data_IF_800993567860
#
_entry.id   IF_800993567860
#
_cell.length_a   1.000
_cell.length_b   1.000
_cell.length_c   1.000
_cell.angle_alpha   90.00
_cell.angle_beta   90.00
_cell.angle_gamma   90.00
#
_symmetry.space_group_name_H-M   'P 1'
#
loop_
_entity.id
_entity.type
_entity.pdbx_description
1 polymer ?
#
# COMPACT_ATOMS: atom_id res chain seq x y z
N UNK A 1 -87.88 -1.34 42.22
CA UNK A 1 -87.78 -2.97 42.91
C UNK A 1 -86.31 -3.46 42.15
N UNK A 2 -85.66 -3.87 43.49
CA UNK A 2 -84.59 -4.80 43.35
C UNK A 2 -83.39 -4.99 42.25
N UNK A 3 -82.70 -4.80 41.85
CA UNK A 3 -80.94 -6.06 42.01
C UNK A 3 -80.66 -6.63 40.71
N UNK A 4 -79.85 -7.26 40.80
CA UNK A 4 -78.50 -7.34 41.55
C UNK A 4 -77.58 -7.36 40.13
N UNK A 5 -75.85 -6.39 40.31
CA UNK A 5 -74.95 -7.24 39.48
C UNK A 5 -74.52 -8.46 38.38
N UNK A 6 -74.11 -7.86 37.60
CA UNK A 6 -72.60 -8.96 37.04
C UNK A 6 -71.95 -8.45 36.70
N UNK A 7 -70.61 -7.94 37.19
CA UNK A 7 -69.72 -6.83 37.04
C UNK A 7 -68.50 -7.87 36.04
N UNK A 8 -67.86 -7.65 34.93
CA UNK A 8 -66.53 -7.83 34.24
C UNK A 8 -66.17 -6.98 33.56
N UNK A 9 -65.00 -6.55 34.27
CA UNK A 9 -64.10 -5.72 33.47
C UNK A 9 -63.09 -6.60 32.58
N UNK A 10 -63.28 -5.76 31.36
CA UNK A 10 -62.57 -6.34 31.08
C UNK A 10 -61.15 -5.39 29.84
N UNK A 11 -60.23 -4.73 30.67
CA UNK A 11 -59.25 -3.87 30.70
C UNK A 11 -58.67 -4.68 29.38
N UNK A 12 -58.87 -4.91 27.76
CA UNK A 12 -57.83 -4.61 26.70
C UNK A 12 -56.61 -4.14 26.66
N UNK A 13 -55.57 -4.78 27.66
CA UNK A 13 -54.02 -4.04 27.32
C UNK A 13 -53.69 -5.25 25.93
N UNK A 14 -53.62 -4.18 25.27
CA UNK A 14 -52.89 -4.28 23.76
C UNK A 14 -51.18 -4.51 24.31
N UNK A 15 -50.53 -5.16 24.57
CA UNK A 15 -49.26 -5.66 24.22
C UNK A 15 -48.74 -5.16 23.14
N UNK A 16 -48.57 -4.18 22.67
CA UNK A 16 -47.58 -3.85 21.50
C UNK A 16 -46.24 -4.90 21.97
N UNK A 17 -46.17 -5.63 21.37
CA UNK A 17 -44.12 -6.33 21.09
C UNK A 17 -44.14 -5.17 20.64
N UNK A 18 -43.29 -4.20 21.07
CA UNK A 18 -42.26 -3.87 20.30
C UNK A 18 -41.18 -4.93 20.11
N UNK A 19 -41.00 -5.42 18.82
CA UNK A 19 -39.66 -5.64 18.51
C UNK A 19 -38.97 -4.61 17.99
N UNK A 20 -37.97 -4.34 18.87
CA UNK A 20 -37.20 -3.37 18.64
C UNK A 20 -36.21 -4.19 17.73
N UNK A 21 -36.42 -4.09 16.43
CA UNK A 21 -35.24 -4.84 15.42
C UNK A 21 -34.41 -4.25 15.83
N UNK A 22 -33.53 -4.90 16.51
CA UNK A 22 -32.03 -4.36 16.41
C UNK A 22 -31.90 -4.79 15.06
N UNK A 23 -32.07 -3.43 14.23
CA UNK A 23 -31.04 -3.25 12.77
C UNK A 23 -29.41 -3.79 13.25
N UNK A 24 -29.44 -5.43 12.83
CA UNK A 24 -28.08 -5.56 12.95
C UNK A 24 -27.03 -4.66 11.60
N UNK A 25 -26.87 -3.92 12.17
CA UNK A 25 -25.56 -3.17 10.99
C UNK A 25 -24.68 -4.00 9.70
N UNK A 26 -25.72 -4.16 9.04
CA UNK A 26 -25.08 -4.86 7.84
C UNK A 26 -23.68 -3.94 7.62
N UNK A 27 -22.11 -4.54 7.81
CA UNK A 27 -20.90 -4.11 7.98
C UNK A 27 -21.21 -3.08 6.92
N UNK A 28 -20.52 -1.77 7.29
CA UNK A 28 -21.02 -0.82 6.40
C UNK A 28 -20.07 -1.35 5.05
N UNK A 29 -20.62 -0.96 4.25
CA UNK A 29 -20.20 -1.54 2.58
C UNK A 29 -18.43 -0.61 2.49
N UNK A 30 -17.29 -1.57 2.92
CA UNK A 30 -16.34 -0.90 3.56
C UNK A 30 -16.31 0.15 2.31
N UNK A 31 -16.01 1.43 2.37
CA UNK A 31 -16.14 2.30 1.63
C UNK A 31 -14.46 2.39 1.08
N UNK A 32 -14.32 2.99 -0.23
CA UNK A 32 -13.02 2.87 -1.06
C UNK A 32 -11.62 3.37 0.44
N UNK A 33 -10.41 2.65 0.29
CA UNK A 33 -9.30 2.77 1.16
C UNK A 33 -8.24 3.15 0.18
N UNK A 34 -8.13 4.45 0.94
CA UNK A 34 -7.24 5.07 -0.63
C UNK A 34 -5.65 4.97 0.42
N UNK A 35 -5.12 4.25 -0.69
CA UNK A 35 -2.92 4.29 -0.30
C UNK A 35 -2.35 5.04 -0.78
N UNK A 36 -1.36 5.81 -0.08
CA UNK A 36 -0.28 6.91 -0.62
C UNK A 36 0.76 5.70 -0.90
N UNK A 37 1.16 5.69 -2.16
CA UNK A 37 2.73 5.12 -2.29
C UNK A 37 3.90 6.23 -2.45
N UNK A 38 4.86 6.00 -1.70
CA UNK A 38 6.07 6.76 -1.54
C UNK A 38 7.18 5.89 -1.90
N UNK A 39 8.30 6.15 -2.71
CA UNK A 39 9.17 6.14 -3.38
C UNK A 39 10.08 6.75 -2.43
N UNK A 40 11.34 5.93 -1.67
CA UNK A 40 11.88 6.46 -1.02
C UNK A 40 13.44 7.08 -2.02
N UNK A 41 13.98 8.14 -1.87
CA UNK A 41 14.85 8.81 -2.19
C UNK A 41 16.28 7.49 -1.83
N UNK A 42 17.60 7.34 -2.95
CA UNK A 42 18.66 7.02 -2.86
C UNK A 42 18.51 5.55 -2.16
N UNK A 43 17.29 4.64 -2.97
CA UNK A 43 16.76 3.41 -2.07
C UNK A 43 16.95 2.66 -3.80
N UNK A 44 18.19 2.31 -4.60
CA UNK A 44 18.80 1.57 -5.45
C UNK A 44 19.67 0.67 -4.90
N UNK A 45 19.78 0.06 -4.94
CA UNK A 45 21.62 -0.87 -4.27
C UNK A 45 21.42 -2.44 -5.16
N UNK A 46 23.32 -2.52 -5.03
CA UNK A 46 23.40 -3.45 -6.02
C UNK A 46 24.58 -4.55 -5.35
N UNK A 47 24.68 -5.75 -5.92
CA UNK A 47 25.72 -6.45 -5.52
C UNK A 47 26.70 -6.55 -6.57
N UNK A 48 26.40 -5.86 -8.06
CA UNK A 48 27.23 -5.63 -8.99
C UNK A 48 27.53 -4.56 -9.71
N UNK A 49 25.90 -3.97 -9.77
CA UNK A 49 26.04 -2.74 -10.99
C UNK A 49 26.43 -1.37 -9.70
N UNK A 50 26.94 -0.59 -10.49
CA UNK A 50 27.12 0.79 -10.27
C UNK A 50 26.24 1.58 -10.62
N UNK A 51 25.71 3.05 -10.18
CA UNK A 51 24.86 3.75 -10.24
C UNK A 51 24.80 3.73 -12.07
N UNK A 52 26.15 3.85 -12.88
CA UNK A 52 26.26 4.91 -14.19
C UNK A 52 26.14 3.53 -15.09
N UNK A 53 26.64 2.17 -14.59
CA UNK A 53 25.89 1.34 -15.52
C UNK A 53 24.42 1.01 -15.38
N UNK A 54 23.69 1.03 -14.34
CA UNK A 54 22.34 1.17 -13.94
C UNK A 54 21.67 1.79 -15.31
N UNK A 55 22.08 3.28 -15.09
CA UNK A 55 21.80 4.03 -16.17
C UNK A 55 22.11 4.12 -17.73
N UNK A 56 23.14 3.26 -18.08
CA UNK A 56 23.75 3.15 -19.12
C UNK A 56 22.64 1.91 -19.51
N UNK A 57 22.62 0.92 -18.81
CA UNK A 57 21.93 -0.57 -19.62
C UNK A 57 20.90 -0.30 -19.69
N UNK A 58 19.96 0.75 -18.19
CA UNK A 58 18.59 0.68 -18.79
C UNK A 58 17.69 2.10 -19.90
N UNK A 59 18.77 2.77 -20.10
CA UNK A 59 18.74 3.68 -21.03
C UNK A 59 17.83 5.00 -20.27
N UNK A 60 17.98 4.73 -19.05
CA UNK A 60 17.52 5.98 -18.08
C UNK A 60 18.32 7.00 -18.05
N UNK A 61 18.49 8.11 -17.47
CA UNK A 61 19.42 9.09 -16.99
C UNK A 61 19.65 9.17 -15.77
N UNK A 62 21.44 8.90 -15.33
CA UNK A 62 21.85 8.78 -14.35
C UNK A 62 21.16 9.59 -13.10
N UNK A 63 20.88 10.76 -13.14
CA UNK A 63 20.12 11.34 -12.16
C UNK A 63 18.59 11.24 -11.69
N UNK A 64 18.01 10.50 -12.58
CA UNK A 64 16.51 10.32 -12.95
C UNK A 64 16.29 8.23 -12.17
N UNK A 65 17.55 7.64 -12.13
CA UNK A 65 17.64 6.44 -12.15
C UNK A 65 16.71 5.79 -10.99
N UNK A 66 16.64 6.59 -9.82
CA UNK A 66 16.00 6.48 -8.51
C UNK A 66 14.60 6.96 -9.11
N UNK A 67 13.90 7.64 -9.75
CA UNK A 67 12.90 8.49 -9.45
C UNK A 67 11.78 7.15 -10.40
N UNK A 68 12.71 7.07 -11.95
CA UNK A 68 12.14 6.56 -12.74
C UNK A 68 11.55 4.84 -12.38
N UNK A 69 12.60 4.24 -11.43
CA UNK A 69 12.11 3.00 -10.86
C UNK A 69 11.24 3.31 -10.06
N UNK A 70 10.81 4.03 -9.14
CA UNK A 70 9.93 4.24 -8.06
C UNK A 70 8.68 4.63 -8.75
N UNK A 71 8.46 5.44 -9.63
CA UNK A 71 7.65 5.56 -11.07
C UNK A 71 7.19 4.48 -10.88
N UNK A 72 7.74 3.31 -12.01
CA UNK A 72 7.45 2.59 -12.66
C UNK A 72 6.94 1.76 -11.15
N UNK A 73 7.02 1.32 -10.81
CA UNK A 73 6.74 0.25 -9.65
C UNK A 73 5.49 1.01 -9.02
N UNK A 74 5.27 1.95 -8.40
CA UNK A 74 4.53 2.39 -8.17
C UNK A 74 3.13 2.55 -9.10
N UNK A 75 3.16 2.92 -10.00
CA UNK A 75 2.55 3.05 -11.16
C UNK A 75 1.90 1.53 -11.44
N UNK A 76 2.38 0.68 -11.91
CA UNK A 76 1.98 -0.57 -11.78
C UNK A 76 1.64 -1.61 -10.67
N UNK A 77 2.23 -1.10 -9.49
CA UNK A 77 1.24 -1.43 -8.18
C UNK A 77 -0.48 -0.61 -7.95
N UNK A 78 -0.69 0.60 -8.41
CA UNK A 78 -1.88 1.26 -8.53
C UNK A 78 -2.68 0.52 -10.06
N UNK A 79 -2.32 0.45 -11.03
CA UNK A 79 -3.13 -0.38 -11.70
C UNK A 79 -2.91 -1.68 -11.80
N UNK A 80 -2.94 -2.53 -10.80
CA UNK A 80 -2.97 -4.16 -10.27
C UNK A 80 -4.46 -4.32 -10.11
N UNK A 81 -5.03 -3.31 -9.04
CA UNK A 81 -6.65 -3.78 -9.42
C UNK A 81 -7.58 -2.88 -9.04
N UNK A 82 -7.79 -2.61 -10.42
CA UNK A 82 -8.81 -1.35 -10.53
C UNK A 82 -10.22 -1.23 -10.32
N UNK A 83 -10.51 -2.58 -9.64
CA UNK A 83 -12.05 -3.20 -9.16
C UNK A 83 -12.21 -3.50 -7.82
N UNK A 84 -10.58 -3.40 -7.05
CA UNK A 84 -10.62 -3.40 -5.62
C UNK A 84 -11.49 -2.48 -4.87
N UNK A 85 -11.39 -2.60 -3.71
CA UNK A 85 -11.89 -1.33 -2.37
C UNK A 85 -10.85 -0.61 -2.11
N UNK A 86 -9.46 -1.14 -2.58
CA UNK A 86 -7.96 -0.99 -2.53
C UNK A 86 -7.77 0.09 -3.53
N UNK A 87 -7.85 1.45 -3.55
CA UNK A 87 -6.72 2.85 -4.68
C UNK A 87 -5.62 3.04 -3.96
N UNK A 88 -4.60 2.92 -4.90
CA UNK A 88 -3.35 3.08 -4.85
C UNK A 88 -3.18 4.53 -5.19
N UNK A 89 -2.47 5.52 -4.31
CA UNK A 89 -2.40 6.66 -4.96
C UNK A 89 -0.80 6.98 -5.10
N UNK A 90 -1.02 7.38 -6.24
CA UNK A 90 0.73 7.10 -6.89
C UNK A 90 0.96 9.48 -6.92
N UNK A 91 1.87 9.59 -6.96
CA UNK A 91 2.59 11.40 -6.32
C UNK A 91 1.73 11.61 -7.89
N UNK A 92 0.92 12.90 -8.27
CA UNK A 92 1.26 13.60 -9.47
C UNK A 92 1.63 14.89 -8.78
N UNK A 93 2.34 15.39 -7.68
CA UNK A 93 2.66 16.63 -7.02
C UNK A 93 4.00 16.51 -6.34
N UNK A 94 5.12 16.95 -6.50
CA UNK A 94 6.18 16.79 -6.12
C UNK A 94 6.61 17.34 -4.65
N UNK A 95 5.76 17.94 -3.92
CA UNK A 95 6.06 18.65 -2.81
C UNK A 95 5.80 17.66 -1.02
N UNK A 96 4.77 16.93 -0.85
CA UNK A 96 4.74 16.02 0.27
C UNK A 96 4.98 14.84 0.09
N UNK A 97 5.15 14.05 -0.82
CA UNK A 97 5.96 12.54 -0.26
C UNK A 97 7.82 12.73 -0.60
N UNK A 98 8.14 13.56 -1.23
CA UNK A 98 9.66 14.12 -1.85
C UNK A 98 9.78 14.74 0.11
N UNK A 99 9.17 15.42 0.84
CA UNK A 99 9.31 15.50 2.21
C UNK A 99 9.21 14.41 3.08
N UNK A 100 8.30 13.46 2.78
CA UNK A 100 8.32 12.44 3.98
C UNK A 100 9.47 11.50 3.31
N UNK A 101 9.74 11.28 2.21
CA UNK A 101 11.15 10.66 1.72
C UNK A 101 12.16 10.95 1.91
N UNK A 102 12.65 12.27 2.08
CA UNK A 102 14.08 12.38 2.73
C UNK A 102 13.98 12.45 4.41
N UNK A 103 12.83 12.11 4.87
CA UNK A 103 12.77 12.03 6.70
C UNK A 103 13.02 10.07 6.82
N UNK A 104 12.19 9.60 5.52
CA UNK A 104 12.06 8.05 6.19
C UNK A 104 13.25 7.07 6.02
N UNK A 105 13.30 6.64 7.38
CA UNK A 105 15.38 6.14 7.43
C UNK A 105 14.86 4.45 6.45
N UNK A 106 15.27 3.95 6.34
CA UNK A 106 15.39 2.48 6.19
C UNK A 106 16.80 1.49 6.45
N UNK A 107 16.67 0.54 6.80
CA UNK A 107 17.56 -0.43 7.37
C UNK A 107 18.30 -1.60 6.33
N UNK A 108 18.64 -2.28 6.62
CA UNK A 108 18.90 -3.67 5.83
C UNK A 108 19.23 -3.27 4.21
N UNK A 109 19.21 -4.63 3.77
CA UNK A 109 19.61 -4.51 2.39
C UNK A 109 18.98 -5.70 1.41
N UNK A 110 18.16 -5.90 0.22
CA UNK A 110 17.61 -6.60 -0.41
C UNK A 110 16.37 -7.14 0.60
N UNK A 111 16.09 -8.20 0.73
CA UNK A 111 14.73 -9.07 1.04
C UNK A 111 15.19 -8.36 2.30
N UNK A 112 15.77 -8.70 3.10
CA UNK A 112 16.24 -7.82 4.89
C UNK A 112 15.56 -5.89 4.97
N UNK A 113 15.73 -5.74 4.06
CA UNK A 113 15.42 -3.88 3.67
C UNK A 113 14.26 -3.35 4.93
N UNK A 114 13.68 -2.80 5.19
CA UNK A 114 12.28 -2.40 5.80
C UNK A 114 12.35 -0.92 6.07
N UNK A 115 11.87 -0.03 6.39
CA UNK A 115 11.65 1.04 6.47
C UNK A 115 11.06 1.53 7.70
N UNK A 116 11.55 3.03 8.30
CA UNK A 116 11.28 3.37 9.90
C UNK A 116 10.73 4.63 9.50
N UNK A 117 9.76 5.08 10.11
CA UNK A 117 8.41 6.25 10.45
C UNK A 117 9.47 7.58 11.45
N UNK A 118 10.73 6.72 12.66
CA UNK A 118 10.96 6.89 13.72
C UNK A 118 11.30 8.62 13.76
N UNK A 119 11.74 9.09 12.83
CA UNK A 119 12.25 10.42 12.64
C UNK A 119 10.89 11.43 12.34
N UNK A 120 9.63 11.30 11.51
CA UNK A 120 8.68 11.77 11.24
C UNK A 120 7.53 11.72 12.20
N UNK A 121 7.74 13.61 12.39
CA UNK A 121 6.53 13.65 13.91
C UNK A 121 5.50 13.05 13.45
N UNK A 122 4.38 12.59 14.04
CA UNK A 122 2.84 12.01 13.91
C UNK A 122 2.21 13.23 13.08
N UNK A 123 2.20 14.63 13.62
CA UNK A 123 1.68 15.17 13.25
C UNK A 123 2.01 15.80 11.54
N UNK A 124 3.23 15.46 11.15
CA UNK A 124 3.63 15.82 9.11
C UNK A 124 3.10 14.68 8.56
N UNK A 125 2.97 13.50 9.52
CA UNK A 125 2.53 12.09 8.66
C UNK A 125 0.99 11.83 8.58
N UNK A 126 0.34 12.72 9.35
CA UNK A 126 -0.85 12.74 9.36
C UNK A 126 -1.49 13.90 8.42
N UNK A 127 -0.85 14.92 8.21
CA UNK A 127 -0.83 15.70 7.59
C UNK A 127 -0.71 15.13 5.74
N UNK A 128 0.49 14.64 5.66
CA UNK A 128 0.66 14.11 4.49
C UNK A 128 -0.69 13.23 3.90
N UNK A 129 -1.04 11.92 4.89
CA UNK A 129 -1.69 11.42 4.67
C UNK A 129 -3.58 12.03 4.25
N UNK A 130 -3.56 12.99 4.95
CA UNK A 130 -4.77 14.12 5.06
C UNK A 130 -4.87 14.53 3.46
N UNK A 131 -3.66 15.57 3.22
CA UNK A 131 -3.95 15.82 2.36
C UNK A 131 -3.86 14.96 0.40
N UNK A 132 -3.72 13.52 0.64
CA UNK A 132 -4.39 12.54 -0.13
C UNK A 132 -5.70 11.81 -0.10
N UNK A 133 -6.09 12.30 1.09
CA UNK A 133 -7.14 11.72 1.31
C UNK A 133 -6.76 10.07 2.03
N UNK A 134 -5.43 9.59 2.33
CA UNK A 134 -5.07 8.47 2.85
C UNK A 134 -5.52 8.09 4.28
N UNK A 135 -5.72 6.58 4.27
CA UNK A 135 -5.24 5.64 5.23
C UNK A 135 -4.13 5.43 5.46
N UNK A 136 -3.05 4.70 4.45
CA UNK A 136 -2.05 4.21 4.79
C UNK A 136 -1.09 5.03 3.74
N UNK A 137 0.24 4.53 4.31
CA UNK A 137 0.96 4.88 3.68
C UNK A 137 1.59 3.47 2.92
N UNK A 138 2.21 3.82 1.64
CA UNK A 138 2.68 2.92 1.49
C UNK A 138 4.59 3.12 0.84
N UNK A 139 5.62 2.74 2.05
CA UNK A 139 6.67 3.06 1.53
C UNK A 139 7.35 1.91 0.55
N UNK A 140 7.95 2.05 -0.81
CA UNK A 140 8.48 1.25 -1.87
C UNK A 140 10.23 1.29 -1.17
N UNK A 141 10.85 0.24 -0.49
CA UNK A 141 12.01 0.44 0.26
C UNK A 141 13.14 0.67 -0.15
N UNK A 142 13.45 -0.32 -0.79
CA UNK A 142 14.80 -0.65 -2.05
C UNK A 142 14.08 -1.24 -3.15
N UNK A 143 14.90 -0.91 -4.23
CA UNK A 143 14.97 -1.39 -5.60
C UNK A 143 16.62 -2.33 -5.29
N UNK A 144 16.54 -3.48 -5.04
CA UNK A 144 17.96 -4.16 -5.27
C UNK A 144 17.88 -4.75 -6.52
N UNK A 145 18.56 -4.62 -7.19
CA UNK A 145 19.70 -5.40 -8.15
C UNK A 145 20.75 -6.62 -8.21
N UNK A 146 19.95 -7.81 -7.72
CA UNK A 146 20.66 -8.75 -7.72
C UNK A 146 21.49 -9.92 -8.37
N UNK A 147 22.71 -9.66 -8.95
CA UNK A 147 23.49 -10.32 -9.97
C UNK A 147 23.33 -11.78 -9.69
N UNK A 148 23.25 -12.75 -10.18
CA UNK A 148 23.33 -13.92 -10.20
C UNK A 148 24.07 -14.89 -11.35
N UNK A 149 25.38 -15.52 -11.33
CA UNK A 149 25.99 -16.28 -12.47
C UNK A 149 25.30 -17.43 -12.85
N UNK A 150 25.00 -18.23 -12.13
CA UNK A 150 25.01 -20.07 -11.78
C UNK A 150 23.73 -19.93 -11.84
N UNK A 151 22.84 -21.37 -11.95
CA UNK A 151 23.32 -21.64 -13.05
C UNK A 151 23.34 -21.03 -14.42
N UNK A 152 22.65 -19.61 -14.42
CA UNK A 152 22.39 -19.01 -15.67
C UNK A 152 22.50 -17.59 -15.14
N UNK A 153 22.80 -16.58 -15.87
CA UNK A 153 22.99 -15.03 -15.78
C UNK A 153 21.48 -14.59 -15.17
N UNK A 154 20.92 -14.17 -14.72
CA UNK A 154 20.21 -13.65 -14.21
C UNK A 154 20.14 -12.59 -12.94
N UNK A 155 19.00 -11.73 -13.48
CA UNK A 155 19.28 -10.25 -12.29
C UNK A 155 17.71 -10.69 -11.78
N UNK A 156 17.97 -10.35 -10.61
CA UNK A 156 16.53 -10.30 -9.76
C UNK A 156 16.58 -8.45 -9.51
N UNK A 157 15.24 -8.16 -9.73
CA UNK A 157 15.16 -6.85 -9.51
C UNK A 157 13.69 -6.99 -8.38
N UNK A 158 14.66 -7.06 -7.03
CA UNK A 158 13.55 -7.28 -5.40
C UNK A 158 13.41 -6.03 -4.91
N UNK A 159 12.46 -5.77 -4.87
CA UNK A 159 11.27 -4.68 -4.63
C UNK A 159 11.06 -4.81 -2.89
N UNK A 160 11.36 -4.41 -1.85
CA UNK A 160 11.18 -4.19 -0.44
C UNK A 160 10.38 -3.45 -0.16
N UNK A 161 9.11 -3.59 0.31
CA UNK A 161 8.38 -2.17 0.55
C UNK A 161 7.49 -2.46 2.72
N UNK A 162 7.17 -1.49 2.92
CA UNK A 162 6.86 -1.28 4.61
C UNK A 162 5.04 -0.63 3.99
N UNK A 163 3.92 -0.75 4.94
CA UNK A 163 3.10 -0.17 4.94
C UNK A 163 2.65 -0.30 6.03
N UNK A 164 2.12 1.08 6.56
CA UNK A 164 2.10 2.07 7.80
C UNK A 164 0.63 2.61 7.62
N UNK A 165 -0.38 2.21 8.82
CA UNK A 165 -1.66 2.66 9.07
C UNK A 165 -1.24 4.24 9.64
N UNK A 166 -2.57 5.09 9.85
CA UNK A 166 -2.82 6.34 10.21
C UNK A 166 -2.01 6.52 11.65
N UNK A 167 -1.44 5.74 12.24
CA UNK A 167 -1.09 6.21 13.79
C UNK A 167 0.83 5.29 13.70
N UNK A 168 0.97 5.95 12.35
CA UNK A 168 2.64 5.15 12.28
C UNK A 168 2.61 3.66 12.32
N UNK A 169 1.90 2.82 12.83
CA UNK A 169 1.98 1.15 13.41
C UNK A 169 2.80 0.82 11.48
N UNK A 170 3.39 -0.25 12.00
CA UNK A 170 3.77 -0.97 11.05
C UNK A 170 2.39 -2.11 10.42
N UNK A 171 2.02 -2.51 9.35
CA UNK A 171 1.07 -3.41 9.16
C UNK A 171 1.46 -4.02 8.43
N UNK A 172 2.60 -3.96 7.92
CA UNK A 172 2.89 -5.52 6.73
C UNK A 172 4.23 -4.70 5.77
N UNK A 173 5.25 -5.79 6.20
CA UNK A 173 6.13 -6.06 5.32
C UNK A 173 6.29 -7.04 4.49
N UNK A 174 6.98 -6.61 3.34
CA UNK A 174 7.66 -7.58 2.25
C UNK A 174 8.01 -7.16 1.59
N UNK A 175 8.81 -8.01 0.63
CA UNK A 175 9.25 -8.38 -0.67
C UNK A 175 8.53 -8.86 -1.96
N UNK A 176 8.71 -8.16 -3.25
CA UNK A 176 8.27 -8.85 -4.78
C UNK A 176 9.31 -8.92 -5.57
N UNK A 177 9.74 -9.79 -6.32
CA UNK A 177 10.72 -9.95 -7.25
C UNK A 177 10.52 -10.56 -8.12
N UNK A 178 11.14 -9.83 -10.10
CA UNK A 178 10.84 -10.05 -10.91
C UNK A 178 11.77 -10.46 -11.93
N UNK A 179 12.24 -11.02 -12.66
CA UNK A 179 13.73 -11.49 -13.30
C UNK A 179 14.29 -10.94 -14.66
N UNK A 180 15.15 -10.82 -15.21
CA UNK A 180 15.84 -10.60 -16.40
C UNK A 180 17.04 -11.26 -16.78
N UNK A 181 17.10 -11.42 -17.84
CA UNK A 181 19.02 -11.45 -17.99
C UNK A 181 20.23 -11.02 -18.03
N UNK A 182 19.47 -9.39 -17.89
CA UNK A 182 20.46 -8.48 -18.02
C UNK A 182 19.69 -7.07 -17.53
N UNK A 183 20.24 -5.61 -17.45
CA UNK A 183 19.36 -5.09 -17.02
C UNK A 183 18.71 -4.28 -18.36
N UNK A 184 17.34 -4.13 -17.90
CA UNK A 184 16.17 -3.93 -19.38
C UNK A 184 15.81 -2.55 -19.21
N UNK A 185 15.32 -1.90 -20.78
CA UNK A 185 14.86 -0.87 -20.77
C UNK A 185 14.24 0.08 -19.62
N UNK A 186 13.77 0.60 -18.80
CA UNK A 186 12.71 1.17 -18.13
C UNK A 186 11.23 0.88 -19.05
N UNK A 187 10.92 0.67 -20.19
CA UNK A 187 9.76 0.10 -20.82
C UNK A 187 9.68 -1.30 -21.07
N UNK A 188 10.34 -2.24 -20.73
CA UNK A 188 10.50 -3.45 -20.70
C UNK A 188 10.44 -4.01 -19.12
N UNK A 189 11.33 -2.93 -18.04
CA UNK A 189 10.96 -2.82 -16.58
C UNK A 189 9.85 -2.88 -15.97
N UNK A 190 8.87 -1.99 -16.98
CA UNK A 190 7.29 -1.36 -16.79
C UNK A 190 6.32 -2.97 -17.16
N UNK A 191 6.96 -3.51 -18.19
CA UNK A 191 6.18 -4.77 -18.86
C UNK A 191 6.47 -6.07 -17.71
N UNK A 192 7.29 -6.40 -17.43
CA UNK A 192 8.16 -7.16 -16.79
C UNK A 192 8.32 -7.35 -14.97
N UNK A 193 7.57 -6.31 -14.83
CA UNK A 193 7.70 -6.17 -13.33
C UNK A 193 5.95 -5.81 -12.96
N UNK A 194 4.72 -5.92 -13.69
CA UNK A 194 3.59 -6.03 -13.73
C UNK A 194 3.00 -7.10 -12.71
N UNK A 195 3.47 -8.44 -13.09
CA UNK A 195 2.90 -9.46 -11.86
C UNK A 195 3.56 -9.54 -10.96
N UNK A 196 4.52 -8.88 -10.58
CA UNK A 196 5.12 -8.73 -9.14
C UNK A 196 5.08 -7.93 -8.50
N UNK A 197 4.38 -6.54 -8.95
CA UNK A 197 3.50 -5.63 -8.07
C UNK A 197 1.91 -5.55 -8.09
N UNK A 198 1.44 -6.67 -8.93
CA UNK A 198 0.54 -7.20 -8.82
C UNK A 198 0.26 -7.61 -7.44
N UNK A 199 1.35 -8.80 -7.28
CA UNK A 199 1.44 -9.43 -5.95
C UNK A 199 1.47 -8.60 -4.82
N UNK A 200 2.18 -7.92 -4.70
CA UNK A 200 1.95 -6.54 -3.54
C UNK A 200 0.86 -5.93 -3.29
N UNK A 201 0.26 -5.42 -4.49
CA UNK A 201 -1.28 -4.66 -4.29
C UNK A 201 -2.04 -6.15 -3.94
N UNK A 202 -2.58 -7.27 -4.14
CA UNK A 202 -2.92 -8.14 -3.55
C UNK A 202 -2.56 -8.77 -2.46
N UNK A 203 -1.42 -8.68 -1.81
CA UNK A 203 -1.01 -8.58 -0.48
C UNK A 203 -1.60 -7.63 0.63
N UNK A 204 -1.52 -6.56 0.06
CA UNK A 204 -2.06 -5.41 0.64
C UNK A 204 -3.76 -5.35 0.95
N UNK A 205 -3.95 -5.82 -0.02
CA UNK A 205 -5.47 -5.96 -0.52
C UNK A 205 -6.25 -6.81 1.26
N UNK A 206 -5.60 -7.96 0.78
CA UNK A 206 -5.58 -8.64 1.68
C UNK A 206 -5.24 -8.91 3.15
N UNK A 207 -4.41 -8.28 3.53
CA UNK A 207 -4.13 -7.39 4.67
C UNK A 207 -4.75 -6.84 5.27
N UNK A 208 -5.72 -5.85 4.55
CA UNK A 208 -6.69 -4.95 5.42
C UNK A 208 -7.73 -5.72 5.02
N UNK A 209 -8.34 -7.06 4.35
CA UNK A 209 -9.60 -7.82 4.54
C UNK A 209 -10.32 -7.02 3.10
N UNK A 210 -10.13 -6.31 2.10
CA UNK A 210 -10.01 -5.59 0.89
C UNK A 210 -10.42 -5.94 -0.54
#
# INVERSE_FOLDING_TARGET
MKDIKLFIFLLALTFITFFTFAEEKLPAKKGEVQILIVGLNDNIRSNYYYDASIAEETGINVDSVVRKFNTIIAKNIAEALPKSACKFITENSQSTSEKLADKIEFHGEGENCNSSLSKIPVDTYKEALNKENAKYLLVINQHYLKRQEQPMRTVFHIVSYTLYDQDQKEVLTGNQFFTSMKLESAEKIKQISRKSTAKIASSIARTLDL
#
